data_IF_207589326851
#
_entry.id   IF_207589326851
#
_cell.length_a   1.000
_cell.length_b   1.000
_cell.length_c   1.000
_cell.angle_alpha   90.00
_cell.angle_beta   90.00
_cell.angle_gamma   90.00
#
_symmetry.space_group_name_H-M   'P 1'
#
loop_
_entity.id
_entity.type
_entity.pdbx_description
1 polymer ?
#
# COMPACT_ATOMS: atom_id res chain seq x y z
N UNK A 1 -17.16 -4.86 -20.24
CA UNK A 1 -18.28 -6.44 -19.94
C UNK A 1 -17.21 -7.08 -18.67
N UNK A 2 -17.57 -7.55 -17.93
CA UNK A 2 -17.05 -8.45 -16.92
C UNK A 2 -16.73 -9.65 -17.15
N UNK A 3 -15.58 -10.60 -16.94
CA UNK A 3 -15.65 -11.97 -16.91
C UNK A 3 -15.74 -12.69 -15.71
N UNK A 4 -16.08 -14.01 -15.34
CA UNK A 4 -16.01 -14.88 -14.50
C UNK A 4 -15.19 -15.87 -15.13
N UNK A 5 -14.57 -16.70 -14.25
CA UNK A 5 -14.03 -18.13 -13.88
C UNK A 5 -14.48 -18.61 -12.95
N UNK A 6 -14.81 -20.11 -13.05
CA UNK A 6 -15.15 -20.77 -11.90
C UNK A 6 -14.65 -22.46 -11.73
N UNK A 7 -14.08 -23.11 -10.28
CA UNK A 7 -13.96 -23.82 -10.42
C UNK A 7 -12.55 -24.50 -11.19
N UNK A 8 -12.49 -25.71 -11.59
CA UNK A 8 -11.64 -26.40 -12.96
C UNK A 8 -11.35 -25.05 -13.71
N UNK A 9 -12.21 -24.05 -14.19
CA UNK A 9 -11.65 -23.29 -15.90
C UNK A 9 -10.12 -22.67 -14.62
N UNK A 10 -10.63 -22.00 -13.48
CA UNK A 10 -9.30 -20.79 -13.20
C UNK A 10 -8.66 -21.52 -13.79
N UNK A 11 -7.64 -22.82 -13.12
CA UNK A 11 -6.62 -23.52 -13.25
C UNK A 11 -6.23 -23.70 -14.53
N UNK A 12 -7.37 -23.59 -15.40
CA UNK A 12 -7.36 -24.06 -17.05
C UNK A 12 -6.52 -22.75 -18.02
N UNK A 13 -7.22 -21.74 -16.98
CA UNK A 13 -6.73 -20.52 -18.11
C UNK A 13 -5.78 -18.99 -17.11
N UNK A 14 -5.35 -20.17 -16.14
CA UNK A 14 -4.85 -18.26 -15.08
C UNK A 14 -3.57 -17.77 -15.87
N UNK A 15 -2.75 -18.98 -16.46
CA UNK A 15 -1.50 -18.30 -17.78
C UNK A 15 -2.48 -17.84 -18.94
N UNK A 16 -3.61 -18.30 -19.36
CA UNK A 16 -4.03 -17.60 -20.34
C UNK A 16 -4.21 -15.81 -20.72
N UNK A 17 -4.55 -15.69 -19.68
CA UNK A 17 -4.75 -14.32 -19.25
C UNK A 17 -3.80 -13.46 -18.60
N UNK A 18 -2.97 -12.38 -19.61
CA UNK A 18 -2.24 -11.43 -18.86
C UNK A 18 -2.87 -10.31 -18.62
N UNK A 19 -2.28 -9.49 -17.61
CA UNK A 19 -2.40 -8.37 -17.07
C UNK A 19 -2.68 -7.39 -18.55
N UNK A 20 -3.56 -6.74 -18.74
CA UNK A 20 -3.73 -5.54 -20.02
C UNK A 20 -3.56 -6.03 -21.07
N UNK A 21 -3.82 -7.75 -21.42
CA UNK A 21 -3.93 -8.85 -22.52
C UNK A 21 -5.18 -8.16 -23.66
N UNK A 22 -5.19 -8.49 -24.97
CA UNK A 22 -6.19 -7.59 -25.64
C UNK A 22 -6.57 -9.02 -26.57
N UNK A 23 -7.46 -9.54 -26.51
CA UNK A 23 -8.34 -11.42 -26.29
C UNK A 23 -9.38 -10.74 -27.49
N UNK A 24 -9.66 -12.24 -28.16
CA UNK A 24 -10.77 -12.68 -28.87
C UNK A 24 -11.46 -13.93 -28.02
N UNK A 25 -12.76 -13.38 -27.75
CA UNK A 25 -13.52 -14.01 -27.07
C UNK A 25 -14.94 -14.72 -27.38
N UNK A 26 -14.50 -15.74 -28.16
CA UNK A 26 -15.60 -16.31 -28.46
C UNK A 26 -16.26 -17.69 -27.83
N UNK A 27 -18.00 -17.63 -28.05
CA UNK A 27 -18.34 -19.10 -26.96
C UNK A 27 -18.59 -18.99 -25.66
N UNK A 28 -18.15 -17.35 -25.22
CA UNK A 28 -18.70 -17.18 -23.57
C UNK A 28 -19.92 -16.84 -23.40
N UNK A 29 -20.74 -18.13 -22.48
CA UNK A 29 -21.93 -17.67 -22.19
C UNK A 29 -22.15 -16.34 -21.14
N UNK A 30 -23.08 -15.50 -21.43
CA UNK A 30 -23.51 -14.35 -21.24
C UNK A 30 -24.44 -14.56 -19.97
N UNK A 31 -24.42 -14.15 -18.82
CA UNK A 31 -25.64 -13.78 -17.56
C UNK A 31 -25.37 -12.71 -16.96
N UNK A 32 -26.77 -12.20 -16.34
CA UNK A 32 -26.96 -11.10 -15.67
C UNK A 32 -25.99 -10.70 -14.70
N UNK A 33 -25.17 -10.09 -14.48
CA UNK A 33 -24.65 -9.68 -13.38
C UNK A 33 -25.27 -8.94 -12.51
N UNK A 34 -25.09 -9.68 -11.37
CA UNK A 34 -25.36 -10.10 -10.08
C UNK A 34 -25.09 -8.34 -9.16
N UNK A 35 -26.18 -7.32 -8.96
CA UNK A 35 -25.88 -6.24 -8.30
C UNK A 35 -24.90 -6.03 -7.17
N UNK A 36 -24.44 -7.35 -6.46
CA UNK A 36 -23.43 -7.55 -5.44
C UNK A 36 -22.02 -7.58 -5.77
N UNK A 37 -21.64 -7.56 -6.91
CA UNK A 37 -20.45 -7.96 -7.93
C UNK A 37 -20.16 -6.79 -8.32
N UNK A 38 -21.08 -5.67 -8.99
CA UNK A 38 -20.81 -4.93 -9.80
C UNK A 38 -19.54 -3.88 -9.05
N UNK A 39 -19.15 -2.76 -9.65
CA UNK A 39 -18.09 -2.25 -8.84
C UNK A 39 -18.02 -0.80 -9.43
N UNK A 40 -19.18 -0.80 -10.08
CA UNK A 40 -19.70 0.95 -10.64
C UNK A 40 -20.78 0.61 -10.89
N UNK A 41 -21.86 2.03 -10.46
CA UNK A 41 -23.07 1.69 -11.28
C UNK A 41 -23.23 1.86 -12.99
N UNK A 42 -21.59 2.57 -13.52
CA UNK A 42 -22.02 2.63 -14.87
C UNK A 42 -21.32 1.35 -15.44
N UNK A 43 -21.20 0.02 -14.53
CA UNK A 43 -20.72 -1.72 -15.00
C UNK A 43 -22.16 -1.78 -16.11
N UNK A 44 -21.78 -2.82 -16.67
CA UNK A 44 -22.99 -3.80 -17.63
C UNK A 44 -23.28 -4.82 -16.87
N UNK A 45 -24.86 -4.52 -17.14
CA UNK A 45 -25.66 -4.95 -16.42
C UNK A 45 -25.57 -7.03 -16.71
N UNK A 46 -24.41 -7.24 -17.90
CA UNK A 46 -24.22 -8.45 -17.88
C UNK A 46 -22.57 -9.10 -17.55
N UNK A 47 -22.85 -9.88 -17.61
CA UNK A 47 -20.97 -10.49 -17.14
C UNK A 47 -21.17 -11.83 -18.19
N UNK A 48 -20.00 -12.03 -18.86
CA UNK A 48 -19.48 -13.55 -19.50
C UNK A 48 -18.63 -14.63 -18.20
N UNK A 49 -19.32 -15.77 -18.50
CA UNK A 49 -18.64 -17.21 -17.83
C UNK A 49 -17.83 -17.87 -18.88
N UNK A 50 -16.45 -17.61 -18.14
CA UNK A 50 -15.83 -18.81 -19.08
C UNK A 50 -16.05 -20.22 -18.89
N UNK A 51 -16.37 -21.26 -20.13
CA UNK A 51 -16.80 -22.09 -19.61
C UNK A 51 -15.88 -23.18 -20.76
N UNK A 52 -16.13 -24.49 -20.58
CA UNK A 52 -15.38 -25.65 -21.70
C UNK A 52 -15.30 -25.68 -23.13
N UNK A 53 -16.46 -24.39 -23.60
CA UNK A 53 -16.24 -24.62 -25.01
C UNK A 53 -16.21 -22.69 -25.50
N UNK A 54 -15.66 -22.11 -24.35
CA UNK A 54 -15.00 -20.91 -24.37
C UNK A 54 -13.69 -20.64 -25.14
N UNK A 55 -13.41 -19.72 -26.50
CA UNK A 55 -12.27 -19.68 -27.03
C UNK A 55 -11.74 -18.65 -26.55
N UNK A 56 -10.14 -18.63 -26.32
CA UNK A 56 -9.74 -16.95 -25.86
C UNK A 56 -8.72 -17.43 -26.60
N UNK A 57 -8.54 -16.00 -27.88
CA UNK A 57 -7.43 -16.22 -28.16
C UNK A 57 -6.66 -14.78 -28.27
N UNK A 58 -5.28 -14.69 -27.63
CA UNK A 58 -4.49 -13.29 -27.95
C UNK A 58 -4.60 -12.50 -29.45
N UNK A 59 -4.99 -11.47 -29.72
CA UNK A 59 -5.17 -10.97 -31.00
C UNK A 59 -3.67 -10.35 -31.16
N UNK A 60 -3.27 -9.46 -30.20
CA UNK A 60 -1.62 -8.98 -29.97
C UNK A 60 -1.30 -9.15 -29.25
N UNK A 61 -0.01 -10.01 -28.60
CA UNK A 61 0.82 -10.14 -27.71
C UNK A 61 1.40 -8.52 -27.84
N UNK A 62 1.92 -7.62 -28.50
CA UNK A 62 2.28 -6.26 -28.46
C UNK A 62 1.20 -5.29 -28.17
N UNK A 63 -0.58 -5.83 -28.17
CA UNK A 63 -1.35 -4.88 -27.79
C UNK A 63 -1.11 -4.44 -26.87
N UNK A 64 -1.06 -2.83 -26.88
CA UNK A 64 -0.66 -1.73 -26.25
C UNK A 64 -1.44 -1.48 -25.21
N UNK A 65 -0.28 -1.86 -23.82
CA UNK A 65 -1.20 -2.12 -22.64
C UNK A 65 -1.70 -0.95 -21.92
N UNK A 66 -3.06 -0.94 -21.73
CA UNK A 66 -3.73 0.60 -21.16
C UNK A 66 -2.61 0.97 -20.27
N UNK A 67 -2.64 2.53 -20.69
CA UNK A 67 -1.39 2.99 -19.78
C UNK A 67 -2.36 3.57 -19.10
N UNK A 68 -1.50 3.30 -17.80
CA UNK A 68 -2.77 3.41 -16.38
C UNK A 68 -2.44 5.35 -16.48
N UNK A 69 -3.57 6.12 -16.26
CA UNK A 69 -4.03 7.25 -16.08
C UNK A 69 -3.24 7.34 -14.67
N UNK A 70 -2.05 7.73 -14.67
CA UNK A 70 -1.25 7.97 -13.09
C UNK A 70 -1.90 9.16 -12.79
N UNK A 71 -2.53 9.67 -11.58
CA UNK A 71 -2.47 11.27 -10.52
C UNK A 71 -1.71 11.13 -9.49
N UNK A 72 -1.38 12.25 -9.28
CA UNK A 72 -0.53 12.60 -8.28
C UNK A 72 -0.46 12.56 -6.76
N UNK A 73 -0.37 12.87 -5.61
CA UNK A 73 -0.58 12.33 -4.59
C UNK A 73 -1.75 13.70 -4.61
N UNK A 74 -1.35 14.45 -4.55
CA UNK A 74 -2.26 15.60 -4.49
C UNK A 74 -3.56 15.69 -4.51
N UNK A 75 -3.96 15.37 -6.27
CA UNK A 75 -5.12 15.01 -6.94
C UNK A 75 -6.09 14.21 -6.58
N UNK A 76 -5.21 13.58 -5.50
CA UNK A 76 -6.32 12.07 -5.00
C UNK A 76 -7.18 12.49 -4.00
N UNK A 77 -8.82 12.73 -3.49
CA UNK A 77 -9.48 12.48 -2.95
C UNK A 77 -9.22 12.17 -1.68
N UNK A 78 -9.14 12.89 -0.49
CA UNK A 78 -8.95 12.54 1.25
C UNK A 78 -9.91 11.82 1.68
N UNK A 79 -10.86 11.72 0.91
CA UNK A 79 -12.44 10.57 1.78
C UNK A 79 -12.79 10.17 0.33
N UNK A 80 -12.90 8.95 0.60
CA UNK A 80 -14.15 8.55 -0.28
C UNK A 80 -15.30 8.53 -0.68
N UNK A 81 -16.19 9.12 -1.25
CA UNK A 81 -17.35 9.39 -1.18
C UNK A 81 -18.12 7.84 -1.90
N UNK A 82 -17.49 7.34 -2.62
CA UNK A 82 -18.17 5.71 -3.54
C UNK A 82 -17.16 4.69 -3.73
N UNK A 83 -17.26 4.20 -5.08
CA UNK A 83 -16.23 3.10 -5.11
C UNK A 83 -15.43 3.37 -6.21
N UNK A 84 -15.12 4.23 -6.36
CA UNK A 84 -14.00 5.30 -7.37
C UNK A 84 -12.36 4.81 -7.03
N UNK A 85 -11.75 4.05 -8.05
CA UNK A 85 -10.18 3.52 -8.00
C UNK A 85 -9.52 4.94 -8.80
N UNK A 86 -8.03 4.55 -8.04
CA UNK A 86 -6.92 5.46 -8.26
C UNK A 86 -6.05 4.79 -8.89
N UNK A 87 -5.48 5.10 -10.15
CA UNK A 87 -4.33 5.14 -10.39
C UNK A 87 -2.87 5.57 -9.66
N UNK A 88 -1.90 5.25 -9.30
CA UNK A 88 -1.05 5.81 -8.56
C UNK A 88 0.57 5.59 -8.78
N UNK A 89 1.09 6.65 -9.02
CA UNK A 89 2.82 6.29 -9.46
C UNK A 89 3.52 7.45 -8.07
N UNK A 90 4.45 6.56 -8.05
CA UNK A 90 5.50 7.36 -6.61
C UNK A 90 6.74 6.64 -6.41
N UNK A 91 7.71 7.11 -5.32
CA UNK A 91 8.89 6.69 -5.40
C UNK A 91 8.57 5.83 -4.26
N UNK A 92 9.07 4.36 -4.59
CA UNK A 92 8.76 3.68 -2.80
C UNK A 92 10.03 4.07 -2.01
N UNK A 93 9.29 4.48 -0.70
CA UNK A 93 9.64 4.99 0.39
C UNK A 93 10.53 3.94 1.55
N UNK A 94 9.64 3.02 1.59
CA UNK A 94 9.03 1.86 2.50
C UNK A 94 8.24 0.84 2.29
N UNK A 95 8.88 -0.56 2.72
CA UNK A 95 8.17 -1.47 2.58
C UNK A 95 7.90 -2.50 4.02
N UNK A 96 6.70 -2.88 4.79
CA UNK A 96 7.06 -3.86 5.71
C UNK A 96 7.84 -5.32 5.56
N UNK A 97 8.96 -5.36 5.89
CA UNK A 97 9.61 -6.69 5.34
C UNK A 97 8.63 -7.97 5.65
N UNK A 98 7.48 -7.91 6.08
CA UNK A 98 7.19 -9.44 6.30
C UNK A 98 5.48 -8.95 6.09
N UNK A 99 4.33 -9.53 5.55
CA UNK A 99 2.87 -9.05 5.41
C UNK A 99 2.89 -9.67 6.98
N UNK A 100 1.82 -9.02 7.56
CA UNK A 100 0.94 -9.51 9.03
C UNK A 100 -0.04 -9.59 8.59
N UNK A 101 -0.18 -10.57 9.62
CA UNK A 101 -2.09 -11.30 9.35
C UNK A 101 -3.06 -10.72 10.17
N UNK A 102 -3.97 -10.33 9.41
CA UNK A 102 -5.49 -9.63 9.76
C UNK A 102 -6.26 -10.55 10.14
N UNK A 103 -7.22 -11.19 10.86
CA UNK A 103 -8.30 -11.74 11.50
C UNK A 103 -9.35 -10.85 11.18
N UNK A 104 -10.61 -11.30 10.17
CA UNK A 104 -11.37 -10.51 10.05
C UNK A 104 -12.65 -10.90 10.98
N UNK A 105 -13.89 -10.01 10.95
CA UNK A 105 -15.04 -10.74 11.88
C UNK A 105 -15.53 -11.68 11.50
N UNK A 106 -15.73 -12.08 10.11
CA UNK A 106 -15.70 -13.69 9.61
C UNK A 106 -14.26 -14.94 10.04
N UNK A 107 -13.89 -14.68 10.83
CA UNK A 107 -12.59 -15.50 11.33
C UNK A 107 -11.86 -15.54 10.65
N UNK A 108 -11.65 -15.00 9.23
CA UNK A 108 -10.75 -15.52 7.95
C UNK A 108 -9.76 -14.59 8.63
N UNK A 109 -8.52 -15.11 8.30
CA UNK A 109 -6.66 -14.48 8.43
C UNK A 109 -6.44 -14.00 6.41
N UNK A 110 -6.65 -12.74 6.98
CA UNK A 110 -6.07 -12.27 5.48
C UNK A 110 -4.27 -11.43 5.48
N UNK A 111 -3.73 -11.71 4.52
CA UNK A 111 -2.69 -11.01 4.62
C UNK A 111 -2.20 -9.67 4.55
N UNK A 112 -1.11 -8.79 5.11
CA UNK A 112 -1.62 -7.25 4.55
C UNK A 112 0.01 -6.77 4.93
N UNK A 113 0.38 -6.04 4.14
CA UNK A 113 1.39 -5.34 4.21
C UNK A 113 1.51 -4.11 4.10
N UNK A 114 2.21 -3.15 4.51
CA UNK A 114 2.37 -1.52 4.14
C UNK A 114 3.11 -0.98 3.50
N UNK A 115 2.61 -0.63 2.43
CA UNK A 115 3.76 -0.01 1.60
C UNK A 115 3.76 1.48 1.67
N UNK A 116 4.76 2.27 1.52
CA UNK A 116 4.82 4.05 1.81
C UNK A 116 5.52 4.38 0.11
N UNK A 117 4.81 5.64 -0.43
CA UNK A 117 5.23 5.93 -1.67
C UNK A 117 5.33 7.41 -1.20
N UNK A 118 6.37 8.10 -2.09
CA UNK A 118 5.85 9.61 -2.33
C UNK A 118 6.37 10.14 -3.82
N UNK A 119 5.54 11.40 -3.79
CA UNK A 119 5.45 11.89 -5.30
C UNK A 119 6.27 13.62 -5.01
N UNK A 120 6.86 14.58 -6.28
CA UNK A 120 6.74 15.67 -5.68
C UNK A 120 6.00 16.69 -5.53
N UNK A 121 4.52 16.08 -5.68
CA UNK A 121 3.59 16.80 -4.93
C UNK A 121 3.15 17.14 -3.78
N UNK A 122 3.69 16.20 -2.75
CA UNK A 122 3.06 16.58 -1.55
C UNK A 122 4.14 16.39 -0.52
N UNK A 123 4.71 16.30 0.91
CA UNK A 123 5.24 16.72 1.46
C UNK A 123 5.31 15.71 2.26
N UNK A 124 4.26 14.93 2.05
CA UNK A 124 3.96 13.82 3.30
C UNK A 124 3.82 12.28 2.55
N UNK A 125 4.82 11.51 2.85
CA UNK A 125 3.98 10.21 2.12
C UNK A 125 2.71 9.37 2.00
N UNK A 126 2.37 8.94 1.03
CA UNK A 126 1.44 8.00 1.10
C UNK A 126 1.44 6.49 1.50
N UNK A 127 0.35 6.31 2.53
CA UNK A 127 0.66 4.69 2.93
C UNK A 127 -0.58 3.89 1.87
N UNK A 128 0.08 2.65 1.51
CA UNK A 128 -0.76 1.99 0.80
C UNK A 128 -0.81 0.68 1.59
N UNK A 129 -2.03 0.23 2.04
CA UNK A 129 -2.50 -1.09 2.37
C UNK A 129 -2.41 -2.31 1.26
N UNK A 130 -1.59 -3.00 1.20
CA UNK A 130 -1.68 -4.32 0.24
C UNK A 130 -1.88 -5.24 0.96
N UNK A 131 -2.95 -6.27 0.14
CA UNK A 131 -3.72 -7.19 0.87
C UNK A 131 -3.60 -8.92 0.49
N UNK A 132 -3.69 -9.89 0.17
CA UNK A 132 -4.09 -10.89 -0.07
C UNK A 132 -2.47 -11.28 -0.91
N UNK A 133 -2.55 -11.93 -1.80
CA UNK A 133 -1.36 -12.36 -3.01
C UNK A 133 -0.69 -11.41 -3.30
N UNK A 134 -1.24 -10.12 -3.24
CA UNK A 134 -0.49 -9.17 -3.69
C UNK A 134 0.75 -8.05 -2.54
N UNK A 135 -0.13 -8.83 -0.79
CA UNK A 135 0.84 -8.32 0.15
C UNK A 135 2.15 -9.46 0.05
N UNK A 136 1.96 -10.55 -0.72
CA UNK A 136 2.87 -11.35 -0.25
C UNK A 136 3.74 -11.76 -1.34
N UNK A 137 3.17 -12.26 -2.90
CA UNK A 137 3.78 -12.59 -4.07
C UNK A 137 4.74 -11.54 -5.15
N UNK A 138 3.79 -10.36 -5.14
CA UNK A 138 3.70 -9.26 -5.95
C UNK A 138 4.99 -8.22 -4.91
N UNK A 139 4.18 -8.21 -3.73
CA UNK A 139 5.11 -7.09 -2.43
C UNK A 139 7.00 -7.74 -2.79
N UNK A 140 6.93 -9.25 -2.38
CA UNK A 140 8.31 -9.50 -2.23
C UNK A 140 8.85 -9.43 -3.20
N UNK A 141 8.51 -9.46 -4.41
CA UNK A 141 9.25 -8.82 -6.00
C UNK A 141 9.63 -7.31 -6.19
N UNK A 142 9.41 -6.85 -5.20
CA UNK A 142 9.76 -4.95 -4.60
C UNK A 142 10.96 -5.73 -3.63
N UNK A 143 11.17 -6.46 -3.31
CA UNK A 143 12.79 -6.35 -2.19
C UNK A 143 13.81 -6.61 -3.37
N UNK A 144 14.87 -6.57 -2.62
CA UNK A 144 15.32 -5.57 -1.97
C UNK A 144 14.85 -3.93 -2.14
N UNK A 145 14.13 -3.20 -1.47
CA UNK A 145 13.17 -1.56 -1.96
C UNK A 145 14.71 -0.94 -1.16
N UNK A 146 15.24 -1.10 -0.01
CA UNK A 146 16.17 -0.52 0.79
C UNK A 146 17.37 0.25 0.13
N UNK A 147 17.68 -0.28 -0.96
CA UNK A 147 18.84 0.02 -1.78
C UNK A 147 18.52 0.68 -2.55
N UNK A 148 17.77 1.02 -3.53
CA UNK A 148 17.46 2.18 -4.39
C UNK A 148 16.17 2.57 -4.20
N UNK A 149 15.98 3.93 -4.71
CA UNK A 149 14.77 4.52 -4.54
C UNK A 149 14.09 4.70 -6.14
N UNK A 150 13.08 3.13 -6.28
CA UNK A 150 12.27 2.58 -7.02
C UNK A 150 11.12 3.57 -7.61
N UNK A 151 10.97 3.70 -9.16
CA UNK A 151 9.65 4.32 -9.12
C UNK A 151 8.86 3.01 -9.15
N UNK A 152 7.71 3.30 -8.56
CA UNK A 152 6.42 2.18 -8.69
C UNK A 152 5.05 2.47 -8.97
N UNK A 153 4.08 1.88 -9.90
CA UNK A 153 2.74 2.11 -10.28
C UNK A 153 1.84 1.25 -9.85
N UNK A 154 0.78 2.03 -8.72
CA UNK A 154 -0.05 0.85 -8.65
C UNK A 154 -1.86 1.37 -9.35
N UNK A 155 -2.69 0.45 -9.76
CA UNK A 155 -3.44 0.85 -10.52
C UNK A 155 -4.85 0.16 -9.25
N UNK A 156 -6.22 0.96 -9.69
CA UNK A 156 -7.03 0.23 -9.51
C UNK A 156 -7.08 0.32 -7.60
N UNK A 157 -6.18 1.46 -7.39
CA UNK A 157 -6.56 1.82 -5.54
C UNK A 157 -7.62 2.12 -5.43
N UNK A 158 -8.18 2.12 -4.19
CA UNK A 158 -9.32 2.31 -3.31
C UNK A 158 -9.05 3.52 -1.81
N UNK A 159 -9.77 4.55 -1.86
CA UNK A 159 -9.02 5.55 -0.95
C UNK A 159 -9.87 4.71 0.26
N UNK A 160 -8.86 4.72 1.72
CA UNK A 160 -9.14 3.85 2.85
C UNK A 160 -8.71 5.42 4.12
N UNK A 161 -9.65 4.96 5.05
CA UNK A 161 -9.67 5.81 6.33
C UNK A 161 -8.95 5.20 7.23
N UNK A 162 -8.47 3.57 7.15
CA UNK A 162 -8.35 3.02 8.60
C UNK A 162 -6.95 3.69 9.38
N UNK A 163 -6.50 4.52 9.04
CA UNK A 163 -5.01 5.07 9.22
C UNK A 163 -4.99 6.79 8.77
N UNK A 164 -6.13 7.48 8.52
CA UNK A 164 -5.83 8.98 7.84
C UNK A 164 -6.10 8.62 6.92
N UNK A 165 -5.33 9.77 5.93
CA UNK A 165 -5.25 9.34 4.14
C UNK A 165 -4.62 8.18 3.63
N UNK A 166 -4.94 7.16 3.37
CA UNK A 166 -4.42 6.34 2.85
C UNK A 166 -5.04 5.37 1.69
N UNK A 167 -4.50 4.50 0.89
CA UNK A 167 -5.11 3.76 0.10
C UNK A 167 -4.96 2.52 0.30
N UNK A 168 -5.55 1.47 -0.57
CA UNK A 168 -5.80 0.03 0.17
C UNK A 168 -6.27 -0.59 -1.44
N UNK A 169 -5.49 -1.59 -1.57
CA UNK A 169 -5.76 -2.42 -2.88
C UNK A 169 -6.72 -3.04 -3.07
N UNK A 170 -7.55 -3.37 -4.04
CA UNK A 170 -8.46 -4.17 -4.61
C UNK A 170 -8.48 -5.18 -5.29
N UNK A 171 -9.41 -5.60 -5.60
CA UNK A 171 -9.28 -7.26 -6.38
C UNK A 171 -8.45 -6.94 -7.79
N UNK A 172 -8.68 -5.48 -8.26
CA UNK A 172 -8.30 -5.44 -9.68
C UNK A 172 -7.03 -4.44 -9.46
N UNK A 173 -6.47 -4.38 -8.38
CA UNK A 173 -5.12 -4.15 -8.33
C UNK A 173 -4.06 -4.61 -8.72
N UNK A 174 -2.70 -3.96 -9.74
CA UNK A 174 -1.82 -4.41 -9.85
C UNK A 174 -0.55 -3.53 -10.14
N UNK A 175 0.63 -4.08 -9.46
CA UNK A 175 1.73 -3.52 -9.41
C UNK A 175 2.63 -3.48 -10.54
N UNK A 176 2.80 -2.29 -11.03
CA UNK A 176 3.59 -2.69 -12.37
C UNK A 176 4.63 -1.64 -11.46
N UNK A 177 5.81 -2.41 -11.92
CA UNK A 177 7.26 -2.16 -12.00
C UNK A 177 7.80 -1.48 -12.74
N UNK A 178 9.00 -0.56 -12.42
CA UNK A 178 9.87 0.20 -14.12
C UNK A 178 8.70 0.56 -14.47
N UNK A 179 7.44 1.82 -14.02
CA UNK A 179 6.36 2.30 -14.97
C UNK A 179 6.95 3.56 -15.88
N UNK A 180 6.24 3.49 -16.91
CA UNK A 180 6.83 4.13 -18.45
C UNK A 180 6.02 5.21 -18.83
N UNK A 181 6.33 5.99 -19.25
CA UNK A 181 5.97 7.51 -19.58
C UNK A 181 5.98 8.90 -18.85
N UNK A 182 5.86 9.78 -19.19
CA UNK A 182 6.42 11.07 -18.59
C UNK A 182 6.41 11.31 -17.46
N UNK A 183 5.03 10.68 -16.59
CA UNK A 183 5.01 11.11 -15.28
C UNK A 183 5.93 10.04 -14.44
N UNK A 184 6.50 8.51 -14.92
CA UNK A 184 7.48 7.58 -14.51
C UNK A 184 8.86 8.37 -15.07
N UNK A 185 9.07 9.24 -15.89
CA UNK A 185 10.50 9.98 -15.78
C UNK A 185 10.93 10.96 -15.18
N UNK A 186 9.73 12.26 -15.40
CA UNK A 186 9.83 12.82 -14.56
C UNK A 186 10.19 12.67 -12.91
N UNK A 187 9.00 11.14 -12.47
CA UNK A 187 9.58 10.78 -10.97
C UNK A 187 10.79 10.26 -11.15
N UNK A 188 11.38 9.69 -11.85
CA UNK A 188 13.02 9.22 -12.21
C UNK A 188 13.68 10.29 -11.73
N UNK A 189 14.04 11.64 -12.61
CA UNK A 189 14.30 12.84 -12.63
C UNK A 189 14.66 13.66 -11.38
N UNK A 190 13.12 13.46 -11.07
CA UNK A 190 13.16 14.13 -9.31
C UNK A 190 13.81 13.11 -8.17
N UNK A 191 13.76 11.76 -8.62
CA UNK A 191 14.67 11.12 -7.89
C UNK A 191 16.03 11.44 -7.53
N UNK A 192 16.49 11.87 -9.01
CA UNK A 192 17.54 12.16 -9.35
C UNK A 192 18.36 13.53 -8.71
N UNK A 193 17.37 14.00 -8.69
CA UNK A 193 18.05 15.72 -7.88
C UNK A 193 17.70 15.40 -6.82
N UNK A 194 16.75 14.77 -6.08
CA UNK A 194 15.94 15.05 -4.62
C UNK A 194 16.70 13.94 -3.71
N UNK A 195 17.72 13.24 -3.60
CA UNK A 195 18.06 12.22 -3.06
C UNK A 195 18.48 11.82 -1.65
N UNK A 196 18.75 13.17 -1.39
CA UNK A 196 19.02 13.65 0.20
C UNK A 196 17.42 13.30 0.81
N UNK A 197 16.61 14.00 0.28
CA UNK A 197 15.44 14.87 0.49
C UNK A 197 14.44 13.60 0.49
N UNK A 198 14.56 12.19 0.07
CA UNK A 198 13.71 11.20 -0.26
C UNK A 198 14.75 10.18 0.97
N UNK A 199 16.36 10.61 1.48
CA UNK A 199 17.08 9.86 2.16
C UNK A 199 16.23 10.05 3.84
N UNK A 200 16.53 11.12 3.78
CA UNK A 200 16.10 11.80 5.10
C UNK A 200 14.19 11.08 5.44
N UNK A 201 12.98 11.42 4.12
CA UNK A 201 11.92 10.62 4.28
C UNK A 201 12.05 9.59 4.51
N UNK A 202 12.60 8.71 3.89
CA UNK A 202 13.18 7.19 4.41
C UNK A 202 13.58 6.67 5.78
N UNK A 203 14.60 7.43 6.23
CA UNK A 203 14.93 7.38 7.78
C UNK A 203 13.85 7.62 9.03
N UNK A 204 13.57 8.82 8.56
CA UNK A 204 12.24 9.01 9.08
C UNK A 204 10.92 8.28 9.26
N UNK A 205 10.52 7.41 7.95
CA UNK A 205 9.19 6.46 8.23
C UNK A 205 10.20 5.37 8.95
N UNK A 206 11.28 4.80 8.91
CA UNK A 206 11.49 3.55 9.05
C UNK A 206 11.63 4.26 10.87
N UNK A 207 12.17 4.99 11.28
CA UNK A 207 12.27 5.49 12.54
C UNK A 207 10.70 5.57 13.41
N UNK A 208 9.62 6.02 13.24
CA UNK A 208 8.55 5.95 13.33
C UNK A 208 7.86 4.49 13.49
N UNK A 209 8.41 3.81 12.65
CA UNK A 209 7.32 2.26 12.33
C UNK A 209 8.42 1.58 13.18
N UNK A 210 9.47 1.46 13.13
CA UNK A 210 10.76 1.01 14.60
C UNK A 210 10.26 1.70 16.08
N UNK A 211 10.18 2.44 15.83
CA UNK A 211 10.07 3.07 17.87
C UNK A 211 8.14 2.76 17.56
N UNK A 212 7.29 2.32 17.24
CA UNK A 212 5.97 1.28 17.21
C UNK A 212 6.22 0.19 18.08
N UNK A 213 7.12 -0.80 17.70
CA UNK A 213 7.31 -1.89 18.25
C UNK A 213 7.81 -2.32 19.79
N UNK A 214 8.76 -1.14 19.82
CA UNK A 214 9.57 -0.86 21.17
C UNK A 214 8.19 -0.14 22.64
N UNK A 215 7.35 -0.21 22.38
CA UNK A 215 6.63 1.10 23.03
C UNK A 215 6.23 -0.56 24.24
N UNK A 216 7.07 -0.50 24.99
CA UNK A 216 7.04 -1.26 26.23
C UNK A 216 5.77 -0.69 26.90
N UNK A 217 4.97 -0.80 27.47
CA UNK A 217 3.84 -0.17 27.74
C UNK A 217 4.00 -0.07 29.27
N UNK A 218 4.27 1.23 29.53
CA UNK A 218 4.50 1.80 30.98
C UNK A 218 3.57 1.57 32.02
N UNK A 219 2.79 0.53 32.47
CA UNK A 219 1.62 1.09 33.25
C UNK A 219 2.04 2.31 34.16
N UNK A 220 0.66 3.61 34.24
CA UNK A 220 0.76 4.23 34.41
C UNK A 220 1.34 4.66 35.69
N UNK A 221 1.06 3.21 36.74
CA UNK A 221 2.00 2.98 37.80
C UNK A 221 3.32 3.68 38.17
N UNK A 222 4.02 3.03 36.91
CA UNK A 222 5.77 2.45 37.07
C UNK A 222 6.18 4.34 36.18
N UNK A 223 5.17 5.31 36.49
CA UNK A 223 5.07 6.70 35.55
C UNK A 223 4.68 7.84 36.76
N UNK A 224 3.68 7.06 37.76
CA UNK A 224 3.76 7.91 39.09
C UNK A 224 5.14 7.61 39.99
N UNK A 225 5.43 6.16 40.10
CA UNK A 225 6.47 5.76 41.15
C UNK A 225 7.69 6.71 40.19
N UNK A 226 8.26 6.57 39.24
CA UNK A 226 9.39 7.47 38.61
C UNK A 226 9.15 9.01 39.11
N UNK A 227 8.36 9.79 38.84
CA UNK A 227 8.14 11.15 39.11
C UNK A 227 7.85 11.42 40.51
N UNK A 228 7.25 10.70 41.62
CA UNK A 228 7.82 10.89 43.01
C UNK A 228 9.20 10.55 43.08
N UNK A 229 9.58 9.94 42.50
CA UNK A 229 11.44 9.82 42.86
C UNK A 229 12.16 10.67 42.01
N UNK A 230 11.94 11.34 41.30
CA UNK A 230 12.45 12.23 40.32
C UNK A 230 11.82 13.99 41.60
N UNK A 231 11.19 13.46 41.86
CA UNK A 231 11.16 14.74 43.26
C UNK A 231 11.47 14.85 44.75
N UNK A 232 11.70 13.50 45.15
CA UNK A 232 12.25 13.55 46.08
C UNK A 232 13.78 13.74 45.95
N UNK A 233 14.17 13.57 45.00
CA UNK A 233 15.60 13.46 44.58
C UNK A 233 15.88 15.29 44.64
N UNK A 234 15.00 15.77 44.00
CA UNK A 234 15.19 17.45 43.39
C UNK A 234 15.23 18.25 45.18
N UNK A 235 14.28 17.20 46.05
CA UNK A 235 13.86 18.07 47.04
C UNK A 235 15.39 18.20 47.96
N UNK A 236 16.08 16.79 48.15
CA UNK A 236 16.88 16.35 48.31
C UNK A 236 18.48 17.40 48.32
N UNK A 237 18.16 17.74 46.83
CA UNK A 237 19.28 18.69 46.76
C UNK A 237 19.28 20.16 46.64
N UNK A 238 17.96 20.71 47.24
CA UNK A 238 17.91 22.00 47.77
C UNK A 238 17.94 22.04 49.70
N UNK A 239 18.22 20.73 49.95
CA UNK A 239 18.33 20.80 51.20
C UNK A 239 20.01 20.15 51.95
N UNK A 240 20.64 20.23 51.02
CA UNK A 240 22.06 19.71 51.43
C UNK A 240 22.54 21.00 52.27
N UNK A 241 22.95 21.61 53.15
CA UNK A 241 23.75 22.38 53.91
C UNK A 241 25.19 22.51 53.24
N UNK A 242 25.60 23.22 52.85
CA UNK A 242 27.17 23.15 52.51
C UNK A 242 27.52 22.91 54.15
N UNK A 243 28.21 21.98 54.77
CA UNK A 243 29.40 22.42 55.73
C UNK A 243 30.46 23.27 55.00
N UNK A 244 30.39 24.76 55.57
CA UNK A 244 31.69 25.39 55.48
C UNK A 244 32.74 24.77 56.94
N UNK A 245 33.56 23.58 56.33
CA UNK A 245 34.50 23.69 57.43
C UNK A 245 36.00 24.42 57.07
N UNK A 246 35.31 25.54 58.62
CA UNK A 246 36.73 25.84 58.96
C UNK A 246 36.89 25.45 60.34
N UNK A 247 38.44 24.76 60.56
CA UNK A 247 38.79 24.35 61.39
C UNK A 247 39.93 25.94 61.55
N UNK A 248 40.46 25.42 62.90
CA UNK A 248 41.53 26.64 63.59
C UNK A 248 42.56 26.92 62.67
#
# INVERSE_FOLDING_TARGET
>A
MRGALFGDQVDGYKDAFVYNGVYEIANAPIKACDPQWKLSPTDMDYQMTFGRQTIIQAIDAAATSVVPQYQTISQLPRFSCGNEKFDVIGVLIYMEEKPRTVTTAQQKQLSVREIVIADHSVEQPLVISAWHDLAEVDCDSLSPWSGKFEVVGFTALKVSAHRGFSLATTMSTSIIRSPQGERADGLKEWVGKHRRLLTDMQSRVVDVRKSGNDKTIKKIATLKLKKAIIQQRRFRREWDPVHDNIYC
#
